data_IF_864684698173
#
_entry.id   IF_864684698173
#
_cell.length_a   1.000
_cell.length_b   1.000
_cell.length_c   1.000
_cell.angle_alpha   90.00
_cell.angle_beta   90.00
_cell.angle_gamma   90.00
#
_symmetry.space_group_name_H-M   'P 1'
#
loop_
_entity.id
_entity.type
_entity.pdbx_description
1 polymer ?
#
# COMPACT_ATOMS: atom_id res chain seq x y z
N UNK A 1 7.34 17.23 -16.12
CA UNK A 1 6.13 16.02 -14.88
C UNK A 1 7.18 14.30 -14.78
N UNK A 2 7.39 14.31 -13.77
CA UNK A 2 8.19 12.67 -13.59
C UNK A 2 6.79 11.44 -13.91
N UNK A 3 7.46 10.87 -14.93
CA UNK A 3 6.14 9.78 -15.11
C UNK A 3 6.34 8.63 -13.80
N UNK A 4 4.99 8.62 -13.26
CA UNK A 4 4.87 7.32 -12.49
C UNK A 4 4.24 5.95 -12.86
N UNK A 5 4.91 5.50 -14.08
CA UNK A 5 4.05 4.54 -14.76
C UNK A 5 3.85 3.72 -14.01
N UNK A 6 4.31 2.74 -13.10
CA UNK A 6 3.98 1.89 -12.28
C UNK A 6 2.74 2.24 -11.17
N UNK A 7 2.98 3.37 -11.06
CA UNK A 7 1.75 4.27 -9.95
C UNK A 7 0.36 4.02 -10.43
N UNK A 8 0.38 5.11 -11.37
CA UNK A 8 -0.80 4.21 -12.29
C UNK A 8 -1.45 3.64 -13.34
N UNK A 9 -0.30 2.22 -13.09
CA UNK A 9 -0.61 0.65 -13.90
C UNK A 9 -1.31 0.16 -12.12
N UNK A 10 -1.00 0.40 -11.29
CA UNK A 10 -1.17 -0.02 -9.76
C UNK A 10 -2.51 0.10 -9.67
N UNK A 11 -2.35 1.64 -9.09
CA UNK A 11 -3.51 2.15 -9.16
C UNK A 11 -5.40 1.96 -10.33
N UNK A 12 -4.76 1.90 -11.48
CA UNK A 12 -6.09 1.64 -12.56
C UNK A 12 -6.19 0.19 -11.79
N UNK A 13 -5.73 -0.65 -11.75
CA UNK A 13 -5.74 -2.19 -11.90
C UNK A 13 -6.75 -2.61 -10.48
N UNK A 14 -6.07 -2.17 -9.40
CA UNK A 14 -6.69 -2.07 -8.67
C UNK A 14 -8.49 -1.31 -8.44
N UNK A 15 -8.19 -0.05 -9.10
CA UNK A 15 -9.43 0.60 -9.51
C UNK A 15 -10.29 -0.34 -10.55
N UNK A 16 -10.27 -0.93 -10.87
CA UNK A 16 -11.06 -1.46 -12.20
C UNK A 16 -11.69 -2.84 -11.61
N UNK A 17 -11.15 -3.13 -10.84
CA UNK A 17 -11.41 -4.81 -9.59
C UNK A 17 -12.25 -4.12 -8.63
N UNK A 18 -13.78 -4.84 -8.48
CA UNK A 18 -14.87 -5.01 -8.27
C UNK A 18 -14.44 -5.62 -6.57
N UNK A 19 -14.09 -4.97 -5.41
CA UNK A 19 -14.05 -5.36 -4.01
C UNK A 19 -15.34 -4.97 -3.21
N UNK A 20 -16.25 -5.94 -3.31
CA UNK A 20 -17.55 -5.92 -3.06
C UNK A 20 -17.90 -5.10 -1.49
N UNK A 21 -18.84 -3.90 -1.38
CA UNK A 21 -19.13 -3.19 -0.15
C UNK A 21 -17.59 -2.39 0.24
N UNK A 22 -16.45 -2.24 -0.60
CA UNK A 22 -14.94 -2.19 -0.59
C UNK A 22 -15.42 -0.02 -0.89
N UNK A 23 -14.27 1.09 -0.35
CA UNK A 23 -13.88 2.20 -1.11
C UNK A 23 -12.28 2.52 -1.81
N UNK A 24 -12.22 2.24 -2.47
CA UNK A 24 -10.73 2.64 -2.76
C UNK A 24 -10.14 4.27 -2.81
N UNK A 25 -9.14 4.41 -2.21
CA UNK A 25 -8.66 5.61 -2.00
C UNK A 25 -7.05 5.88 -3.02
N UNK A 26 -6.94 6.41 -3.65
CA UNK A 26 -5.57 6.68 -4.81
C UNK A 26 -5.07 8.02 -4.48
N UNK A 27 -3.51 8.26 -4.16
CA UNK A 27 -2.82 9.06 -4.20
C UNK A 27 -2.70 9.53 -5.75
N UNK A 28 -2.88 11.00 -6.05
CA UNK A 28 -2.35 11.31 -7.21
C UNK A 28 -1.81 10.52 -8.60
N UNK A 29 -0.49 10.13 -7.99
CA UNK A 29 0.25 9.34 -8.82
C UNK A 29 -0.41 8.35 -9.55
N UNK A 30 -1.29 7.72 -8.30
CA UNK A 30 -1.78 6.14 -8.47
C UNK A 30 -3.05 6.63 -9.93
N UNK A 31 -3.18 7.67 -10.02
CA UNK A 31 -4.69 8.25 -11.27
C UNK A 31 -4.00 8.66 -12.73
N UNK A 32 -4.68 7.99 -13.70
CA UNK A 32 -4.80 8.58 -14.46
C UNK A 32 -4.20 9.89 -14.93
N UNK A 33 -3.49 10.54 -15.99
CA UNK A 33 -3.22 12.08 -16.20
C UNK A 33 -4.78 12.36 -16.70
N UNK A 34 -5.53 12.23 -16.85
CA UNK A 34 -7.01 12.68 -17.11
C UNK A 34 -8.32 12.98 -16.10
N UNK A 35 -7.39 11.68 -15.05
CA UNK A 35 -8.70 11.65 -13.75
C UNK A 35 -8.67 13.20 -13.12
N UNK A 36 -9.26 13.84 -12.68
CA UNK A 36 -9.16 15.14 -12.18
C UNK A 36 -9.51 14.68 -10.57
N UNK A 37 -8.06 14.18 -9.70
CA UNK A 37 -8.17 14.01 -8.43
C UNK A 37 -7.29 15.10 -7.77
N UNK A 38 -7.55 15.57 -6.77
CA UNK A 38 -7.00 16.71 -6.59
C UNK A 38 -5.78 16.46 -5.81
N UNK A 39 -5.06 17.42 -5.70
CA UNK A 39 -3.82 16.79 -4.59
C UNK A 39 -3.71 16.41 -3.21
N UNK A 40 -4.18 15.55 -3.19
CA UNK A 40 -4.70 14.52 -2.16
C UNK A 40 -3.37 13.31 -1.95
N UNK A 41 -3.48 13.43 -0.65
CA UNK A 41 -1.85 12.77 -0.26
C UNK A 41 -3.23 11.85 0.65
N UNK A 42 -2.70 10.69 0.74
CA UNK A 42 -3.56 9.78 1.50
C UNK A 42 -2.88 9.84 2.73
N UNK A 43 -2.92 10.82 3.69
CA UNK A 43 -2.28 10.79 5.34
C UNK A 43 -2.98 9.52 5.95
N UNK A 44 -2.15 9.42 6.89
CA UNK A 44 -2.35 8.34 7.84
C UNK A 44 -2.03 8.82 9.57
N UNK A 45 -2.44 8.49 10.32
CA UNK A 45 -2.71 9.91 11.59
C UNK A 45 -2.64 8.58 13.23
N UNK A 46 -1.99 9.21 13.80
CA UNK A 46 -2.49 8.38 15.20
C UNK A 46 -3.65 9.18 16.58
N UNK A 47 -4.13 9.78 15.65
CA UNK A 47 -5.38 10.57 16.02
C UNK A 47 -6.75 10.38 15.35
N UNK A 48 -8.15 9.88 15.77
CA UNK A 48 -9.08 9.67 15.52
C UNK A 48 -9.97 10.90 15.49
N UNK A 49 -9.67 12.33 16.12
CA UNK A 49 -10.20 13.22 16.19
C UNK A 49 -9.95 14.33 14.69
N UNK A 50 -10.58 14.71 14.16
CA UNK A 50 -10.10 15.84 12.85
C UNK A 50 -9.81 16.61 13.38
N UNK A 51 -10.17 17.36 14.75
CA UNK A 51 -9.57 18.57 14.61
C UNK A 51 -8.64 18.76 15.18
N UNK A 52 -7.67 17.50 15.36
CA UNK A 52 -6.51 16.98 16.02
C UNK A 52 -5.63 16.56 14.62
N UNK A 53 -5.89 16.78 13.43
CA UNK A 53 -5.10 16.42 12.08
C UNK A 53 -4.21 17.40 12.05
N UNK A 54 -3.26 17.21 12.15
CA UNK A 54 -2.11 18.13 11.84
C UNK A 54 -0.51 17.56 11.14
N UNK A 55 0.46 18.18 11.22
CA UNK A 55 1.60 17.60 10.84
C UNK A 55 2.19 17.13 11.70
N UNK A 56 2.02 17.35 13.08
CA UNK A 56 2.46 16.68 14.55
C UNK A 56 1.81 15.10 14.63
N UNK A 57 0.78 15.16 14.31
CA UNK A 57 0.09 13.73 14.49
C UNK A 57 0.09 12.75 13.09
N UNK A 58 0.41 13.34 12.01
CA UNK A 58 0.56 12.53 10.62
C UNK A 58 1.83 11.51 10.84
N UNK A 59 1.65 10.60 10.46
CA UNK A 59 2.92 9.45 10.43
C UNK A 59 3.18 9.06 8.94
N UNK A 60 2.59 8.56 8.18
CA UNK A 60 2.94 9.00 6.80
C UNK A 60 2.08 9.20 5.61
N UNK A 61 2.09 9.11 4.49
CA UNK A 61 1.24 9.08 3.02
C UNK A 61 1.73 7.94 2.52
N UNK A 62 0.93 7.16 2.41
CA UNK A 62 0.77 5.81 1.41
C UNK A 62 -0.25 6.37 0.35
N UNK A 63 0.12 5.24 -0.93
CA UNK A 63 -0.13 5.53 -2.23
C UNK A 63 -1.12 4.91 -2.59
N UNK A 64 -2.21 4.41 -1.68
CA UNK A 64 -3.77 3.30 -1.81
C UNK A 64 -3.79 3.08 -0.59
N UNK A 65 -5.29 2.96 -0.35
CA UNK A 65 -5.74 2.81 0.77
C UNK A 65 -7.04 1.43 -0.39
N UNK A 66 -7.40 0.33 0.12
CA UNK A 66 -8.80 0.27 0.54
C UNK A 66 -9.34 -0.07 2.03
N UNK A 67 -10.55 0.74 2.20
CA UNK A 67 -11.14 0.74 3.17
C UNK A 67 -12.72 -0.23 3.18
N UNK A 68 -13.18 -0.97 4.24
CA UNK A 68 -14.70 -1.37 4.27
C UNK A 68 -15.13 -1.08 5.39
N UNK A 69 -16.86 -0.51 5.08
CA UNK A 69 -17.48 -0.28 6.34
C UNK A 69 -16.59 0.36 7.80
N UNK A 70 -15.95 1.74 6.97
CA UNK A 70 -14.78 3.10 7.61
C UNK A 70 -13.89 2.05 8.71
N UNK A 71 -13.22 0.82 7.87
CA UNK A 71 -12.19 0.50 8.38
C UNK A 71 -11.25 0.52 7.56
N UNK A 72 -9.95 0.84 7.17
CA UNK A 72 -9.26 0.60 6.84
C UNK A 72 -8.53 -0.95 6.42
N UNK A 73 -8.84 -1.31 5.11
CA UNK A 73 -8.47 -3.08 5.54
C UNK A 73 -6.83 -3.47 4.49
N UNK A 74 -6.76 -2.64 3.96
CA UNK A 74 -5.93 -3.03 3.30
C UNK A 74 -4.78 -1.10 2.58
N UNK A 75 -3.63 -1.51 3.12
CA UNK A 75 -2.57 -0.75 2.74
C UNK A 75 -1.43 -0.99 1.58
N UNK A 76 -1.57 0.02 0.64
CA UNK A 76 -0.63 -0.45 -1.08
C UNK A 76 0.49 0.65 -0.84
N UNK A 77 1.61 0.33 -1.00
CA UNK A 77 2.90 1.35 -0.99
C UNK A 77 3.84 0.92 -2.32
N UNK A 78 4.11 1.61 -2.96
CA UNK A 78 4.59 1.93 -4.49
C UNK A 78 6.45 2.49 -4.40
N UNK A 79 7.05 1.68 -4.43
CA UNK A 79 8.30 2.41 -4.54
C UNK A 79 9.20 1.94 -5.89
N UNK A 80 9.09 3.17 -6.33
CA UNK A 80 9.07 3.44 -8.17
C UNK A 80 10.98 3.84 -8.60
N UNK A 81 11.32 4.72 -7.53
CA UNK A 81 12.70 5.39 -7.67
C UNK A 81 13.59 4.90 -7.17
N UNK A 82 13.19 4.72 -5.63
CA UNK A 82 14.45 3.95 -4.53
C UNK A 82 13.84 2.35 -3.46
N UNK A 83 14.39 1.67 -4.88
CA UNK A 83 14.19 0.35 -4.08
C UNK A 83 15.40 0.17 -2.93
N UNK A 84 15.73 0.67 -1.98
CA UNK A 84 16.85 0.48 -1.27
C UNK A 84 15.88 0.11 0.21
N UNK A 85 17.23 -1.13 0.71
CA UNK A 85 16.11 -1.81 1.81
C UNK A 85 15.65 -0.76 3.29
N UNK A 86 16.29 0.11 3.39
CA UNK A 86 15.83 1.21 4.28
C UNK A 86 14.62 1.99 4.08
N UNK A 87 14.49 2.39 2.30
CA UNK A 87 13.13 2.93 1.83
C UNK A 87 11.92 1.08 2.07
N UNK A 88 12.15 0.50 1.61
CA UNK A 88 11.30 -0.36 1.48
C UNK A 88 10.89 -1.36 3.35
N UNK A 89 11.59 -0.64 4.32
CA UNK A 89 10.94 -0.95 5.93
C UNK A 89 10.43 0.20 6.24
N UNK A 90 10.20 1.23 5.65
CA UNK A 90 10.62 2.71 5.69
C UNK A 90 9.13 3.01 6.05
N UNK A 91 8.45 2.87 5.52
CA UNK A 91 6.34 3.08 5.89
C UNK A 91 6.15 1.94 6.47
N UNK A 92 6.43 0.66 6.52
CA UNK A 92 5.38 -0.65 7.29
C UNK A 92 5.40 -0.05 8.82
N UNK A 93 6.96 -0.15 9.53
CA UNK A 93 6.08 0.82 10.47
C UNK A 93 5.39 1.94 11.18
N UNK A 94 6.01 3.24 10.11
CA UNK A 94 5.00 4.28 10.45
C UNK A 94 3.46 3.38 9.85
N UNK A 95 2.89 2.99 9.08
CA UNK A 95 1.47 2.73 8.56
C UNK A 95 0.89 1.40 10.03
N UNK A 96 2.03 0.73 10.55
CA UNK A 96 1.38 0.31 11.77
C UNK A 96 1.13 0.62 12.86
N UNK A 97 1.82 1.81 13.07
CA UNK A 97 1.60 2.17 14.43
C UNK A 97 0.69 3.65 14.21
N UNK A 98 0.01 3.98 12.72
CA UNK A 98 -0.94 4.60 12.62
C UNK A 98 -2.27 3.73 13.42
N UNK A 99 -3.82 4.78 13.32
CA UNK A 99 -4.64 4.25 13.60
C UNK A 99 -6.16 4.97 12.96
N UNK A 100 -5.66 5.87 12.24
CA UNK A 100 -6.74 6.30 11.34
C UNK A 100 -6.20 6.86 9.87
N UNK A 101 -7.15 6.90 9.06
CA UNK A 101 -7.05 7.75 7.78
C UNK A 101 -8.31 8.83 8.06
N UNK A 102 -7.84 9.83 7.61
CA UNK A 102 -8.85 11.22 7.93
C UNK A 102 -8.62 12.40 6.47
N UNK A 103 -9.82 12.17 5.87
CA UNK A 103 -9.68 13.40 4.58
C UNK A 103 -11.18 14.06 4.83
N UNK A 104 -10.84 15.62 5.08
CA UNK A 104 -11.86 16.38 4.92
C UNK A 104 -12.76 15.67 6.57
N UNK A 105 -14.00 15.73 6.15
CA UNK A 105 -15.06 14.93 7.25
C UNK A 105 -14.98 13.18 7.03
N UNK A 106 -13.90 12.35 6.29
CA UNK A 106 -14.43 11.60 5.94
C UNK A 106 -13.22 10.82 7.41
N UNK A 107 -13.60 9.85 7.77
CA UNK A 107 -12.15 9.33 9.19
C UNK A 107 -12.65 7.72 8.92
N UNK A 108 -11.10 6.66 8.93
CA UNK A 108 -11.25 5.59 8.66
C UNK A 108 -10.60 5.29 9.55
N UNK A 109 -10.96 4.32 10.40
CA UNK A 109 -10.68 3.82 11.66
C UNK A 109 -9.12 2.49 10.50
N UNK A 110 -8.36 2.29 11.31
CA UNK A 110 -7.28 1.11 10.98
C UNK A 110 -8.43 -0.42 11.43
N UNK A 111 -8.53 -1.26 10.69
CA UNK A 111 -8.97 -2.77 11.02
C UNK A 111 -8.03 -3.38 11.86
N UNK A 112 -9.11 -4.25 12.81
CA UNK A 112 -8.00 -4.59 13.66
C UNK A 112 -7.00 -5.75 12.80
N UNK A 113 -7.39 -5.99 11.92
CA UNK A 113 -6.48 -6.86 10.59
C UNK A 113 -6.11 -5.83 9.62
N UNK A 114 -5.24 -5.71 9.33
CA UNK A 114 -5.03 -4.52 8.12
C UNK A 114 -4.12 -5.54 7.05
N UNK A 115 -3.90 -5.97 5.70
CA UNK A 115 -3.19 -6.02 5.35
C UNK A 115 -1.93 -4.99 4.77
N UNK A 116 -1.15 -4.88 4.84
CA UNK A 116 -0.10 -4.23 4.38
C UNK A 116 0.72 -4.48 2.99
N UNK A 117 0.53 -4.54 1.37
CA UNK A 117 1.37 -4.54 0.69
C UNK A 117 2.67 -3.18 -0.21
N UNK A 118 3.60 -4.10 -0.29
CA UNK A 118 4.67 -3.10 -0.90
C UNK A 118 5.09 -3.56 -2.52
N UNK A 119 4.93 -2.59 -3.01
CA UNK A 119 5.12 -3.25 -4.53
C UNK A 119 6.38 -2.40 -5.00
N UNK A 120 7.70 -3.05 -5.33
CA UNK A 120 8.91 -2.24 -5.77
C UNK A 120 9.20 -2.28 -7.87
N UNK A 121 9.20 -1.28 -8.11
CA UNK A 121 9.81 -1.79 -9.64
C UNK A 121 10.90 -2.07 -9.94
N UNK A 122 11.37 -2.86 -10.78
CA UNK A 122 11.86 -3.82 -11.03
C UNK A 122 12.63 -2.92 -12.79
N UNK A 123 12.06 -2.06 -13.16
CA UNK A 123 12.69 -1.44 -14.47
C UNK A 123 13.97 -1.04 -14.84
N UNK A 124 14.48 -0.68 -13.31
CA UNK A 124 15.93 -0.19 -13.31
C UNK A 124 16.83 -1.30 -13.58
N UNK A 125 16.91 -2.47 -12.80
CA UNK A 125 17.31 -3.75 -12.79
C UNK A 125 18.08 -4.59 -13.40
N UNK A 126 19.26 -4.22 -13.82
CA UNK A 126 20.27 -5.42 -14.71
C UNK A 126 19.74 -6.99 -14.53
N UNK A 127 19.53 -7.56 -15.48
CA UNK A 127 19.24 -8.76 -14.47
C UNK A 127 20.47 -9.86 -15.22
N UNK A 128 20.76 -10.42 -13.94
CA UNK A 128 22.36 -11.17 -13.54
C UNK A 128 22.77 -10.22 -13.17
N UNK A 129 22.83 -9.12 -12.82
CA UNK A 129 23.92 -8.11 -12.28
C UNK A 129 23.58 -7.59 -10.99
N UNK A 130 22.42 -8.34 -10.05
CA UNK A 130 21.96 -7.89 -8.96
C UNK A 130 21.50 -8.67 -8.53
N UNK A 131 21.63 -8.77 -7.53
CA UNK A 131 20.60 -9.59 -5.76
C UNK A 131 19.58 -9.33 -5.27
N UNK A 132 18.72 -7.82 -5.99
CA UNK A 132 18.07 -7.00 -5.48
C UNK A 132 16.88 -7.85 -5.11
N UNK A 133 16.38 -8.87 -6.18
CA UNK A 133 15.08 -9.72 -5.79
C UNK A 133 15.53 -10.87 -4.44
N UNK A 134 16.58 -11.18 -4.59
CA UNK A 134 16.84 -12.08 -3.64
C UNK A 134 16.78 -11.35 -2.18
N UNK A 135 17.40 -9.83 -2.47
CA UNK A 135 17.19 -9.23 -1.12
C UNK A 135 15.69 -8.94 -1.01
N UNK A 136 15.16 -8.62 -1.78
CA UNK A 136 13.33 -7.99 -1.34
C UNK A 136 12.94 -9.51 -0.89
N UNK A 137 13.14 -10.58 -1.19
CA UNK A 137 12.42 -12.06 -0.93
C UNK A 137 12.77 -12.06 0.98
N UNK A 138 14.23 -11.79 1.58
CA UNK A 138 14.78 -11.74 2.32
C UNK A 138 13.95 -10.11 3.26
N UNK A 139 13.68 -9.74 2.82
CA UNK A 139 12.93 -8.60 3.48
C UNK A 139 11.66 -8.59 3.60
N UNK A 140 10.99 -9.60 2.84
CA UNK A 140 9.89 -10.06 2.93
C UNK A 140 9.59 -10.65 4.11
N UNK A 141 10.50 -11.85 4.34
CA UNK A 141 10.35 -13.00 5.44
C UNK A 141 10.61 -12.19 6.32
N UNK A 142 11.50 -11.17 6.73
CA UNK A 142 12.29 -10.37 7.67
C UNK A 142 10.85 -9.32 8.47
N UNK A 143 10.10 -8.99 7.30
CA UNK A 143 8.95 -8.01 8.08
C UNK A 143 8.22 -8.93 8.65
N UNK A 144 7.16 -10.12 7.96
CA UNK A 144 6.56 -11.29 8.28
C UNK A 144 6.86 -12.24 9.27
N UNK A 145 7.79 -12.02 9.67
CA UNK A 145 8.49 -12.58 11.05
C UNK A 145 8.24 -11.34 12.14
N UNK A 146 8.50 -9.86 11.96
CA UNK A 146 8.27 -9.19 12.88
C UNK A 146 6.41 -9.54 13.02
N UNK A 147 6.15 -9.53 12.10
CA UNK A 147 4.54 -9.20 12.27
C UNK A 147 3.50 -10.27 13.18
N UNK A 148 4.44 -11.49 12.53
CA UNK A 148 3.70 -12.82 13.24
C UNK A 148 4.09 -12.60 14.70
N UNK A 149 5.69 -12.40 15.34
CA UNK A 149 6.06 -11.80 16.00
C UNK A 149 5.52 -10.90 17.30
N UNK A 150 4.49 -9.65 16.87
CA UNK A 150 4.37 -8.49 17.10
C UNK A 150 2.69 -9.13 17.66
N UNK A 151 2.16 -10.22 16.70
CA UNK A 151 0.68 -10.81 17.26
C UNK A 151 -0.30 -9.99 18.30
N UNK A 152 -1.30 -9.18 17.10
CA UNK A 152 -2.13 -8.59 17.70
C UNK A 152 -2.04 -7.33 17.96
N UNK A 153 -0.51 -7.17 18.27
CA UNK A 153 0.06 -5.60 19.04
C UNK A 153 0.08 -4.69 18.32
N UNK A 154 0.19 -5.09 16.90
CA UNK A 154 -0.01 -4.14 15.69
C UNK A 154 -1.14 -4.21 14.66
N UNK A 155 -1.43 -3.64 13.90
CA UNK A 155 -2.98 -3.60 13.33
C UNK A 155 -2.55 -4.66 11.99
N UNK A 156 -1.24 -4.03 11.42
CA UNK A 156 -0.53 -4.46 10.29
C UNK A 156 -0.67 -6.80 10.69
N UNK A 157 -1.82 -7.09 9.90
CA UNK A 157 -2.12 -8.43 9.88
C UNK A 157 -1.11 -9.56 8.82
N UNK A 158 -0.88 -8.96 8.15
CA UNK A 158 -0.66 -9.76 6.94
C UNK A 158 0.40 -8.50 6.16
N UNK A 159 1.76 -8.99 5.77
CA UNK A 159 2.68 -8.19 4.89
C UNK A 159 2.98 -9.03 3.15
N UNK A 160 2.57 -8.65 2.27
CA UNK A 160 2.95 -8.57 0.95
C UNK A 160 4.34 -8.32 0.00
N UNK A 161 4.77 -8.67 -0.13
CA UNK A 161 5.67 -7.68 -1.40
C UNK A 161 5.69 -8.14 -2.19
N UNK A 162 5.04 -7.20 -3.43
CA UNK A 162 5.47 -7.70 -5.09
C UNK A 162 6.84 -6.40 -5.70
N UNK A 163 6.94 -7.35 -6.83
CA UNK A 163 8.10 -6.78 -7.80
C UNK A 163 7.58 -6.86 -8.94
N UNK A 164 8.04 -5.47 -10.33
CA UNK A 164 7.94 -6.14 -11.66
C UNK A 164 7.70 -4.27 -11.99
N UNK A 165 7.82 -3.75 -13.22
CA UNK A 165 7.96 -2.82 -13.98
C UNK A 165 6.04 -2.82 -14.50
N UNK A 166 4.99 -1.56 -14.69
CA UNK A 166 3.90 -1.57 -15.10
C UNK A 166 3.47 -2.76 -16.05
N UNK A 167 4.42 -2.68 -17.25
CA UNK A 167 4.18 -3.89 -18.40
C UNK A 167 3.77 -5.43 -17.44
N UNK A 168 4.64 -5.68 -16.56
CA UNK A 168 4.37 -7.16 -15.82
C UNK A 168 3.43 -6.88 -14.94
N UNK A 169 2.55 -5.77 -14.49
CA UNK A 169 1.20 -5.95 -13.66
C UNK A 169 0.12 -5.76 -14.63
N UNK A 170 0.13 -5.17 -16.00
CA UNK A 170 -0.74 -4.67 -16.63
C UNK A 170 -1.41 -6.15 -17.42
N UNK A 171 -0.82 -7.45 -18.05
CA UNK A 171 -0.27 -8.15 -18.59
C UNK A 171 -0.11 -8.99 -17.78
N UNK A 172 -0.22 -9.53 -16.66
CA UNK A 172 0.55 -11.22 -16.36
C UNK A 172 0.38 -10.99 -14.82
N UNK A 173 1.07 -12.73 -14.83
CA UNK A 173 1.08 -13.25 -13.48
C UNK A 173 0.89 -12.03 -11.90
N UNK A 174 1.77 -11.07 -12.29
CA UNK A 174 2.16 -9.93 -11.28
C UNK A 174 0.79 -9.34 -10.87
N UNK A 175 0.04 -8.78 -11.70
CA UNK A 175 -1.17 -8.25 -11.37
C UNK A 175 -2.29 -9.34 -10.83
N UNK A 176 -2.42 -10.27 -11.56
CA UNK A 176 -3.60 -11.50 -10.93
C UNK A 176 -3.10 -11.73 -9.50
N UNK A 177 -1.95 -12.08 -9.31
CA UNK A 177 -1.26 -12.48 -8.46
C UNK A 177 -1.84 -10.90 -6.64
N UNK A 178 -0.97 -10.13 -7.27
CA UNK A 178 -1.84 -8.60 -6.29
C UNK A 178 -3.26 -8.98 -6.10
N UNK A 179 -4.13 -8.64 -7.45
CA UNK A 179 -5.49 -8.50 -7.39
C UNK A 179 -5.70 -9.71 -5.91
N UNK A 180 -6.07 -10.98 -6.54
CA UNK A 180 -5.97 -12.31 -5.96
C UNK A 180 -5.85 -12.34 -4.26
N UNK A 181 -4.66 -11.94 -3.75
CA UNK A 181 -4.40 -11.90 -2.96
C UNK A 181 -4.81 -10.58 -2.23
N UNK A 182 -5.77 -9.71 -2.67
CA UNK A 182 -6.01 -8.81 -1.63
C UNK A 182 -7.59 -9.15 -1.37
N UNK A 183 -8.25 -9.86 -2.65
CA UNK A 183 -9.37 -10.90 -2.19
C UNK A 183 -9.49 -11.82 -1.80
N UNK A 184 -8.32 -12.51 -1.32
CA UNK A 184 -8.58 -13.16 -0.68
C UNK A 184 -8.52 -12.82 0.73
N UNK A 185 -7.73 -11.85 0.58
CA UNK A 185 -7.33 -11.21 2.55
C UNK A 185 -9.12 -10.72 2.75
N UNK A 186 -9.79 -9.95 2.07
CA UNK A 186 -10.61 -9.10 2.11
C UNK A 186 -12.03 -10.20 2.29
N UNK A 187 -11.84 -11.32 2.04
CA UNK A 187 -13.10 -12.67 2.17
C UNK A 187 -13.02 -12.84 3.34
N UNK A 188 -11.63 -13.30 3.60
CA UNK A 188 -11.39 -13.99 4.98
C UNK A 188 -12.17 -13.24 6.47
N UNK A 189 -11.58 -11.78 6.24
CA UNK A 189 -11.66 -10.84 7.48
C UNK A 189 -13.58 -10.59 7.38
N UNK A 190 -14.46 -11.55 7.19
CA UNK A 190 -15.60 -11.67 7.80
C UNK A 190 -15.58 -12.31 8.57
#
# INVERSE_FOLDING_TARGET
MLSHPLHEEIGTLISEQRFSGCEIKRDPACTRKHECIGKQHISLFCVEDPAKKSRKTKYCDVDLLIAKDRQVKVIVEIEESNVRPTQVFGKFLASASSTHYIHGTEIYQMADEVLFIQILDNSKLIKGKTSKEAQWLNIEKSIKEIVTTMGGKIKIADYKLFFGNAAKFRAGESGNGLLGYIDNFLKKGR
#
